data_IF_054622632821
#
_entry.id   IF_054622632821
#
_cell.length_a   1.000
_cell.length_b   1.000
_cell.length_c   1.000
_cell.angle_alpha   90.00
_cell.angle_beta   90.00
_cell.angle_gamma   90.00
#
_symmetry.space_group_name_H-M   'P 1'
#
loop_
_entity.id
_entity.type
_entity.pdbx_description
1 polymer ?
#
# COMPACT_ATOMS: atom_id res chain seq x y z
N UNK A 1 4.63 33.33 6.97
CA UNK A 1 5.33 31.74 7.98
C UNK A 1 6.44 30.83 7.70
N UNK A 2 7.18 31.46 8.52
CA UNK A 2 8.53 30.19 8.31
C UNK A 2 8.49 29.27 8.88
N UNK A 3 8.26 28.13 8.02
CA UNK A 3 8.56 26.74 8.70
C UNK A 3 10.04 26.10 8.17
N UNK A 4 10.22 26.09 9.61
CA UNK A 4 11.70 25.32 10.18
C UNK A 4 11.59 24.14 10.27
N UNK A 5 12.38 23.53 9.64
CA UNK A 5 12.20 21.96 9.48
C UNK A 5 13.51 21.37 10.14
N UNK A 6 13.66 20.30 11.14
CA UNK A 6 14.98 19.54 11.50
C UNK A 6 14.55 18.46 11.24
N UNK A 7 15.37 18.11 10.53
CA UNK A 7 15.37 16.30 10.13
C UNK A 7 16.16 15.55 10.86
N UNK A 8 15.78 14.59 10.88
CA UNK A 8 16.63 13.52 11.77
C UNK A 8 17.73 12.95 11.21
N UNK A 9 18.86 12.79 11.81
CA UNK A 9 20.21 12.73 11.63
C UNK A 9 20.48 11.46 10.80
N UNK A 10 19.75 10.59 10.97
CA UNK A 10 19.80 9.30 9.67
C UNK A 10 18.89 9.75 8.47
N UNK A 11 18.17 10.71 8.67
CA UNK A 11 17.79 10.86 7.00
C UNK A 11 18.45 11.98 6.55
N UNK A 12 19.45 12.48 7.12
CA UNK A 12 20.43 13.08 6.42
C UNK A 12 21.99 12.27 5.89
N UNK A 13 21.46 10.75 5.99
CA UNK A 13 22.60 10.12 5.84
C UNK A 13 21.78 8.91 5.14
N UNK A 14 21.24 9.25 5.00
CA UNK A 14 20.00 8.37 3.26
C UNK A 14 20.52 9.02 2.27
N UNK A 15 21.49 7.94 1.44
CA UNK A 15 22.08 8.58 0.19
C UNK A 15 21.33 8.79 -0.57
N UNK A 16 20.32 8.65 -0.67
CA UNK A 16 18.96 8.93 -2.03
C UNK A 16 17.71 9.38 -1.22
N UNK A 17 17.53 10.13 -0.27
CA UNK A 17 16.72 11.14 0.14
C UNK A 17 15.32 10.86 -0.91
N UNK A 18 14.58 9.61 -0.64
CA UNK A 18 13.68 10.08 -1.85
C UNK A 18 12.34 11.21 -1.50
N UNK A 19 12.52 12.14 -2.98
CA UNK A 19 12.13 13.25 -3.05
C UNK A 19 10.49 12.55 -3.12
N UNK A 20 9.43 13.40 -2.00
CA UNK A 20 7.59 13.18 -1.97
C UNK A 20 8.11 13.23 -2.90
N UNK A 21 6.65 12.19 -3.43
CA UNK A 21 6.46 11.50 -4.99
C UNK A 21 4.70 12.61 -4.90
N UNK A 22 4.41 13.35 -5.89
CA UNK A 22 3.06 13.68 -6.83
C UNK A 22 2.29 12.39 -7.12
N UNK A 23 3.50 11.41 -7.57
CA UNK A 23 2.77 10.63 -8.33
C UNK A 23 2.05 9.31 -6.99
N UNK A 24 0.22 9.82 -7.83
CA UNK A 24 -0.54 8.38 -7.17
C UNK A 24 -0.34 7.53 -7.57
N UNK A 25 -0.82 6.12 -6.70
CA UNK A 25 -0.92 4.89 -7.52
C UNK A 25 -2.21 4.00 -6.83
N UNK A 26 -2.98 3.99 -7.58
CA UNK A 26 -4.58 3.01 -7.56
C UNK A 26 -4.30 2.32 -6.11
N UNK A 27 -5.46 2.32 -5.44
CA UNK A 27 -5.74 1.13 -4.56
C UNK A 27 -6.19 -0.07 -4.86
N UNK A 28 -6.60 -0.16 -6.33
CA UNK A 28 -8.02 -1.24 -7.18
C UNK A 28 -9.11 -1.30 -6.73
N UNK A 29 -9.47 0.07 -5.72
CA UNK A 29 -11.07 0.41 -5.27
C UNK A 29 -11.01 1.81 -5.57
N UNK A 30 -12.14 2.01 -6.96
CA UNK A 30 -12.43 3.08 -7.11
C UNK A 30 -13.08 4.16 -6.51
N UNK A 31 -14.00 3.29 -5.78
CA UNK A 31 -14.39 4.36 -4.48
C UNK A 31 -13.30 4.98 -3.57
N UNK A 32 -12.68 4.24 -3.02
CA UNK A 32 -11.47 4.47 -1.92
C UNK A 32 -10.86 5.48 -2.62
N UNK A 33 -10.08 5.31 -4.18
CA UNK A 33 -9.12 6.24 -4.56
C UNK A 33 -9.83 8.02 -4.80
N UNK A 34 -11.15 7.88 -5.36
CA UNK A 34 -11.71 8.77 -5.38
C UNK A 34 -11.45 9.60 -3.72
N UNK A 35 -12.56 9.10 -2.89
CA UNK A 35 -12.15 9.60 -1.27
C UNK A 35 -10.55 10.06 -1.07
N UNK A 36 -9.30 9.02 -1.09
CA UNK A 36 -8.40 9.32 -0.94
C UNK A 36 -7.38 10.39 -1.94
N UNK A 37 -8.24 10.75 -2.86
CA UNK A 37 -7.01 11.74 -3.98
C UNK A 37 -6.68 11.24 -5.08
N UNK A 38 -7.61 10.35 -5.80
CA UNK A 38 -6.31 9.30 -6.72
C UNK A 38 -5.67 8.18 -6.03
N UNK A 39 -5.67 7.91 -5.02
CA UNK A 39 -5.09 6.71 -4.58
C UNK A 39 -3.88 7.07 -3.42
N UNK A 40 -2.91 6.34 -3.09
CA UNK A 40 -1.76 6.30 -2.21
C UNK A 40 -0.36 7.49 -3.20
N UNK A 41 0.18 7.94 -2.20
CA UNK A 41 1.21 8.66 -2.46
C UNK A 41 2.38 7.45 -2.95
N UNK A 42 2.82 7.71 -4.15
CA UNK A 42 4.00 6.60 -4.62
C UNK A 42 5.26 6.96 -3.55
N UNK A 43 6.09 5.57 -3.65
CA UNK A 43 7.10 6.04 -2.50
C UNK A 43 7.17 6.10 -1.33
N UNK A 44 5.45 5.97 -0.85
CA UNK A 44 5.12 6.05 0.86
C UNK A 44 5.06 4.97 1.53
N UNK A 45 4.43 4.81 2.79
CA UNK A 45 4.39 4.48 4.00
C UNK A 45 2.65 4.38 4.12
N UNK A 46 2.06 3.92 4.00
CA UNK A 46 0.03 3.56 4.24
C UNK A 46 0.04 2.37 5.12
N UNK A 47 -0.94 2.81 6.16
CA UNK A 47 -1.39 2.27 7.38
C UNK A 47 -3.10 2.48 7.21
N UNK A 48 -3.50 0.95 7.17
CA UNK A 48 -5.19 1.03 7.28
C UNK A 48 -4.92 0.55 8.87
N UNK A 49 -6.18 1.42 9.48
CA UNK A 49 -6.43 1.25 10.80
C UNK A 49 -8.11 1.04 11.33
N UNK A 50 -8.25 -0.17 12.11
CA UNK A 50 -9.80 -0.39 12.23
C UNK A 50 -9.73 -1.98 12.93
N UNK A 51 -11.25 -1.88 13.67
CA UNK A 51 -11.50 -3.48 14.09
C UNK A 51 -10.94 -4.66 13.56
N UNK A 52 -11.37 -5.79 14.44
CA UNK A 52 -11.24 -6.92 13.85
C UNK A 52 -12.47 -6.91 12.41
N UNK A 53 -12.29 -7.48 11.43
CA UNK A 53 -13.05 -7.73 10.16
C UNK A 53 -13.47 -6.68 9.48
N UNK A 54 -12.93 -5.75 9.91
CA UNK A 54 -13.48 -4.41 9.03
C UNK A 54 -12.38 -4.25 7.31
N UNK A 55 -12.60 -5.66 6.93
CA UNK A 55 -11.80 -5.38 5.67
C UNK A 55 -9.86 -5.20 5.39
N UNK A 56 -9.10 -5.00 6.22
CA UNK A 56 -7.77 -4.28 6.03
C UNK A 56 -7.14 -5.44 5.28
N UNK A 57 -7.34 -6.11 5.40
CA UNK A 57 -6.74 -7.75 5.07
C UNK A 57 -7.00 -7.80 3.30
N UNK A 58 -8.09 -7.77 3.22
CA UNK A 58 -8.78 -7.55 1.80
C UNK A 58 -8.08 -6.30 1.14
N UNK A 59 -8.67 -5.01 1.88
CA UNK A 59 -7.70 -3.75 1.30
C UNK A 59 -6.39 -4.20 0.90
N UNK A 60 -5.56 -4.45 1.29
CA UNK A 60 -3.98 -4.72 1.19
C UNK A 60 -3.65 -5.72 -0.22
N UNK A 61 -4.51 -6.79 -0.27
CA UNK A 61 -4.92 -7.70 -1.07
C UNK A 61 -4.89 -7.30 -2.53
N UNK A 62 -6.36 -6.40 -2.10
CA UNK A 62 -6.82 -5.35 -3.49
C UNK A 62 -5.72 -4.25 -4.11
N UNK A 63 -4.84 -3.70 -2.98
CA UNK A 63 -3.16 -2.74 -3.98
C UNK A 63 -3.05 -3.98 -4.25
N UNK A 64 -2.35 -5.19 -3.33
CA UNK A 64 -1.43 -5.95 -4.58
C UNK A 64 -2.07 -6.77 -5.55
N UNK A 65 -3.39 -6.90 -6.13
CA UNK A 65 -3.62 -6.97 -7.08
C UNK A 65 -3.35 -6.16 -8.09
N UNK A 66 -3.64 -4.98 -7.52
CA UNK A 66 -3.93 -3.60 -8.40
C UNK A 66 -2.76 -3.19 -9.34
N UNK A 67 -1.38 -3.74 -8.14
CA UNK A 67 0.01 -3.90 -8.96
C UNK A 67 0.35 -4.44 -9.43
N UNK A 68 0.45 -6.06 -9.29
CA UNK A 68 0.57 -7.28 -9.58
C UNK A 68 -0.42 -7.20 -11.52
N UNK A 69 -1.76 -6.06 -11.53
CA UNK A 69 -2.09 -5.89 -13.03
C UNK A 69 -1.62 -5.40 -13.52
N UNK A 70 -0.72 -4.28 -13.08
CA UNK A 70 -0.05 -2.66 -13.90
C UNK A 70 1.24 -4.11 -13.89
N UNK A 71 1.71 -5.22 -13.81
CA UNK A 71 2.96 -5.63 -14.26
C UNK A 71 4.19 -5.78 -13.02
N UNK A 72 3.58 -4.95 -11.71
CA UNK A 72 4.96 -4.64 -10.62
C UNK A 72 4.25 -5.80 -10.07
N UNK A 73 5.88 -5.75 -9.42
CA UNK A 73 6.42 -6.76 -8.22
C UNK A 73 5.68 -6.50 -6.96
N UNK A 74 4.87 -7.69 -6.15
CA UNK A 74 4.38 -7.50 -5.44
C UNK A 74 4.29 -8.29 -4.17
N UNK A 75 4.14 -8.17 -2.94
CA UNK A 75 4.88 -8.55 -1.42
C UNK A 75 3.67 -8.94 -0.43
N UNK A 76 3.15 -9.69 0.30
CA UNK A 76 2.65 -9.77 1.41
C UNK A 76 3.40 -10.78 2.11
N UNK A 77 3.24 -9.48 3.32
CA UNK A 77 3.72 -10.18 4.70
C UNK A 77 3.19 -10.00 5.57
N UNK A 78 2.56 -11.38 6.11
CA UNK A 78 2.03 -11.94 7.36
C UNK A 78 2.69 -12.54 8.18
N UNK A 79 1.97 -12.44 9.86
CA UNK A 79 2.28 -13.11 10.81
C UNK A 79 1.09 -14.11 11.76
N UNK A 80 -0.04 -13.86 11.75
CA UNK A 80 -1.11 -14.15 12.19
C UNK A 80 -1.83 -15.29 11.20
N UNK A 81 -1.68 -15.05 9.84
CA UNK A 81 -2.72 -16.06 9.25
C UNK A 81 -2.07 -17.06 8.38
N UNK A 82 -2.52 -18.37 8.20
CA UNK A 82 -1.28 -19.30 7.61
C UNK A 82 -1.23 -19.00 5.84
N UNK A 83 -0.60 -19.37 4.94
CA UNK A 83 -0.78 -19.07 3.58
C UNK A 83 -1.60 -19.33 3.08
N UNK A 84 -2.62 -20.13 3.58
CA UNK A 84 -3.04 -21.35 2.70
C UNK A 84 -4.66 -20.07 2.39
N UNK A 85 -4.83 -19.68 3.61
CA UNK A 85 -6.05 -18.69 4.38
C UNK A 85 -5.82 -17.32 3.50
N UNK A 86 -4.61 -16.81 3.27
CA UNK A 86 -4.51 -15.32 2.38
C UNK A 86 -4.70 -15.70 0.87
N UNK A 87 -4.04 -16.96 0.40
CA UNK A 87 -4.31 -17.17 -0.96
C UNK A 87 -5.75 -17.69 -1.40
N UNK A 88 -6.81 -18.04 -0.18
CA UNK A 88 -8.17 -18.19 -0.31
C UNK A 88 -8.65 -16.94 -0.12
N UNK A 89 -8.34 -16.01 0.73
CA UNK A 89 -8.59 -14.20 0.38
C UNK A 89 -8.06 -13.83 -1.04
N UNK A 90 -7.23 -14.12 -1.59
CA UNK A 90 -6.24 -13.34 -2.82
C UNK A 90 -7.02 -13.91 -4.05
N UNK A 91 -8.04 -14.92 -3.96
CA UNK A 91 -8.39 -15.62 -5.21
C UNK A 91 -9.35 -14.95 -5.39
N UNK A 92 -10.08 -14.30 -4.13
CA UNK A 92 -11.51 -13.87 -4.42
C UNK A 92 -10.61 -12.73 -4.83
N UNK A 93 -10.07 -11.76 -5.11
CA UNK A 93 -9.41 -10.41 -5.51
C UNK A 93 -8.80 -10.42 -7.04
N UNK A 94 -8.87 -11.84 -7.38
CA UNK A 94 -8.45 -12.27 -8.54
C UNK A 94 -7.32 -12.26 -8.70
N UNK A 95 -6.07 -12.77 -8.11
CA UNK A 95 -4.82 -12.84 -7.48
C UNK A 95 -4.79 -14.88 -7.48
N UNK A 96 -4.97 -14.93 -9.00
CA UNK A 96 -4.85 -16.41 -9.16
C UNK A 96 -4.56 -16.50 -11.28
N UNK A 97 -3.72 -16.23 -11.38
CA UNK A 97 -2.81 -17.19 -12.53
C UNK A 97 -1.63 -15.92 -13.06
N UNK A 98 -1.21 -15.92 -12.83
CA UNK A 98 0.35 -15.56 -14.15
C UNK A 98 1.59 -16.88 -14.14
#
# INVERSE_FOLDING_TARGET
MIITVYPRMEAQLATDGAKPSSKRIGTGIPGLDEIIGGGIVARSTTLFLGSSGAGKTIMGLQFLAEGARNGENVLHLGFYEPPSSVIAKASRVMIVNS
#
